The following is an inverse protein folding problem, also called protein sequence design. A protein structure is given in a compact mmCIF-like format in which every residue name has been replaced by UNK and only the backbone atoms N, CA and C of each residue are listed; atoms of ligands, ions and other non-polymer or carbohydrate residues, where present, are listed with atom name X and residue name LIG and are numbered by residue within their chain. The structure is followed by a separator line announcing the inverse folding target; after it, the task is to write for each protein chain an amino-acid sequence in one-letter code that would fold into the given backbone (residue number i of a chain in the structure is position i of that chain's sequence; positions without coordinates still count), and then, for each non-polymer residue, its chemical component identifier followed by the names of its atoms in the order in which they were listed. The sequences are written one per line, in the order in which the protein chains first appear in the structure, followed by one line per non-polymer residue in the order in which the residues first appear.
data_IF_894065452446
#
_entry.id   IF_894065452446
#
_cell.length_a   1.000
_cell.length_b   1.000
_cell.length_c   1.000
_cell.angle_alpha   90.00
_cell.angle_beta   90.00
_cell.angle_gamma   90.00
#
_symmetry.space_group_name_H-M   'P 1'
#
loop_
_entity.id
_entity.type
_entity.pdbx_description
1 polymer ?
#
# COMPACT_ATOMS: atom_id res chain seq x y z
N UNK A 1 12.38 14.37 -7.14
CA UNK A 1 11.70 12.98 -7.13
C UNK A 1 10.34 13.10 -7.69
N UNK A 2 10.55 12.66 -9.52
CA UNK A 2 9.14 12.73 -9.91
C UNK A 2 8.09 11.28 -9.07
N UNK A 3 6.87 12.06 -9.09
CA UNK A 3 5.84 11.15 -8.39
C UNK A 3 6.12 8.99 -8.23
N UNK A 4 5.91 8.97 -9.88
CA UNK A 4 6.28 7.60 -10.10
C UNK A 4 7.69 6.90 -8.97
N UNK A 5 9.09 7.69 -8.83
CA UNK A 5 9.67 6.98 -8.26
C UNK A 5 9.28 6.74 -6.63
N UNK A 6 8.87 8.00 -6.07
CA UNK A 6 8.48 7.45 -4.93
C UNK A 6 7.16 6.76 -5.12
N UNK A 7 5.92 6.64 -5.65
CA UNK A 7 5.51 5.54 -5.63
C UNK A 7 6.00 3.94 -5.74
N UNK A 8 6.55 4.05 -6.30
CA UNK A 8 7.66 2.66 -6.57
C UNK A 8 8.76 2.44 -4.89
N UNK A 9 8.97 3.45 -4.46
CA UNK A 9 9.67 2.93 -3.32
C UNK A 9 8.66 2.75 -2.36
N UNK A 10 7.49 3.55 -2.25
CA UNK A 10 6.85 2.77 -1.23
C UNK A 10 5.71 1.81 -1.47
N UNK A 11 5.92 0.91 -2.78
CA UNK A 11 5.68 -0.33 -2.68
C UNK A 11 7.07 -1.46 -2.46
N UNK A 12 7.94 -0.47 -2.47
CA UNK A 12 9.29 -2.29 -2.26
C UNK A 12 9.28 -1.46 -0.40
N UNK A 13 9.02 -1.01 -0.15
CA UNK A 13 9.52 -0.43 1.54
C UNK A 13 7.18 -0.82 2.17
N UNK A 14 6.38 -1.30 1.60
CA UNK A 14 5.64 -1.79 2.00
C UNK A 14 5.37 -3.59 1.45
N UNK A 15 6.43 -3.87 0.74
CA UNK A 15 6.47 -5.50 0.26
C UNK A 15 7.50 -6.14 1.07
N UNK A 16 8.51 -5.61 1.80
CA UNK A 16 9.29 -5.78 3.07
C UNK A 16 8.74 -6.22 4.26
N UNK A 17 6.71 -5.60 4.66
CA UNK A 17 6.46 -6.37 6.35
C UNK A 17 5.93 -7.29 5.97
N UNK A 18 5.89 -8.92 6.70
CA UNK A 18 5.81 -10.01 6.54
C UNK A 18 4.19 -10.20 6.47
N UNK A 19 3.64 -10.80 5.67
CA UNK A 19 1.88 -11.12 5.74
C UNK A 19 2.07 -10.42 3.96
N UNK A 20 2.27 -9.16 3.38
CA UNK A 20 1.67 -8.30 2.57
C UNK A 20 2.06 -9.59 1.56
N UNK A 21 1.18 -9.46 0.70
CA UNK A 21 1.46 -10.39 -0.28
C UNK A 21 1.83 -9.79 -1.99
N UNK A 22 1.29 -8.99 -1.94
CA UNK A 22 1.99 -7.62 -2.93
C UNK A 22 0.85 -6.35 -2.68
N UNK A 23 1.51 -5.58 -3.65
CA UNK A 23 0.45 -4.25 -3.85
C UNK A 23 -0.53 -3.48 -4.90
N UNK A 24 -1.23 -3.39 -4.81
CA UNK A 24 -1.96 -3.18 -6.11
C UNK A 24 -1.69 -1.17 -6.39
N UNK A 25 -2.96 -0.55 -5.83
CA UNK A 25 -2.71 0.92 -6.06
C UNK A 25 -1.84 1.87 -4.99
N UNK A 26 -1.27 2.20 -5.79
CA UNK A 26 -0.60 3.21 -4.71
C UNK A 26 -0.43 5.01 -5.72
N UNK A 27 -1.12 5.12 -4.86
CA UNK A 27 -1.77 7.17 -5.45
C UNK A 27 -0.84 7.92 -4.65
N UNK A 28 -0.03 8.83 -5.10
CA UNK A 28 0.69 9.68 -4.35
C UNK A 28 0.52 11.01 -4.60
N UNK A 29 -0.05 11.76 -4.07
CA UNK A 29 -0.82 12.96 -4.10
C UNK A 29 0.48 13.77 -2.75
N UNK A 30 0.53 14.81 -3.36
CA UNK A 30 1.61 16.15 -2.62
C UNK A 30 0.51 17.03 -2.33
N UNK A 31 0.94 17.60 -0.92
CA UNK A 31 -0.24 18.64 0.35
C UNK A 31 0.94 19.47 0.73
N UNK A 32 1.39 20.60 0.16
CA UNK A 32 2.16 21.36 0.49
C UNK A 32 3.63 21.08 0.20
N UNK A 33 4.61 20.98 1.22
CA UNK A 33 5.98 20.18 1.26
C UNK A 33 5.79 18.42 1.26
N UNK A 34 4.12 18.33 2.00
CA UNK A 34 4.59 16.91 2.65
C UNK A 34 3.68 15.82 1.16
N UNK A 35 4.17 14.96 1.06
CA UNK A 35 3.32 13.44 0.59
C UNK A 35 2.56 12.80 1.52
N UNK A 36 1.29 12.81 0.89
CA UNK A 36 0.16 11.73 1.11
C UNK A 36 0.07 10.24 0.32
N UNK A 37 -0.37 9.29 0.77
CA UNK A 37 -0.30 7.97 -0.30
C UNK A 37 -1.59 7.13 0.15
N UNK A 38 -2.16 6.92 -0.55
CA UNK A 38 -3.15 5.62 -0.72
C UNK A 38 -3.03 4.73 -1.64
N UNK A 39 -2.44 3.48 -0.75
CA UNK A 39 -2.20 2.24 -0.47
C UNK A 39 -2.59 1.01 -0.26
N UNK A 40 -3.16 0.25 -1.62
CA UNK A 40 -3.78 -1.21 -1.37
C UNK A 40 -3.05 -2.24 -1.20
N UNK A 41 -2.79 -3.07 -0.23
CA UNK A 41 -1.80 -4.24 -0.16
C UNK A 41 -3.13 -5.40 -0.30
N UNK A 42 -2.20 -6.67 -0.70
CA UNK A 42 -2.70 -7.57 -0.92
C UNK A 42 -2.29 -8.99 0.04
N UNK A 43 -3.34 -9.72 0.35
CA UNK A 43 -2.95 -10.06 1.97
C UNK A 43 -3.24 -11.69 1.78
N UNK A 44 -3.54 -12.49 2.63
CA UNK A 44 -4.18 -13.76 2.49
C UNK A 44 -5.55 -13.05 2.90
N UNK A 45 -6.41 -14.17 2.48
CA UNK A 45 -8.40 -13.76 2.70
C UNK A 45 -8.89 -14.05 3.63
N UNK A 46 -7.85 -15.04 4.47
CA UNK A 46 -8.96 -16.00 5.41
C UNK A 46 -8.04 -15.22 6.66
N UNK A 47 -7.30 -14.14 6.91
CA UNK A 47 -7.23 -13.29 8.16
C UNK A 47 -8.06 -12.95 8.68
N UNK A 48 -8.03 -12.96 10.09
CA UNK A 48 -9.14 -11.88 10.18
C UNK A 48 -9.32 -10.41 10.33
N UNK A 49 -10.40 -9.87 10.41
CA UNK A 49 -10.41 -8.12 10.39
C UNK A 49 -8.81 -7.43 11.41
N UNK A 50 -8.71 -8.14 12.50
CA UNK A 50 -7.63 -7.87 13.20
C UNK A 50 -6.09 -7.79 12.88
N UNK A 51 -5.88 -9.16 12.31
CA UNK A 51 -4.85 -9.31 11.78
C UNK A 51 -4.37 -8.09 10.76
N UNK A 52 -5.30 -8.37 9.70
CA UNK A 52 -5.41 -7.16 8.45
C UNK A 52 -5.36 -5.86 8.94
N UNK A 53 -6.23 -5.61 10.03
CA UNK A 53 -5.61 -4.08 10.50
C UNK A 53 -4.87 -3.70 11.34
N UNK A 54 -3.78 -5.06 12.32
CA UNK A 54 -2.57 -4.91 12.66
C UNK A 54 -1.68 -4.76 11.51
N UNK A 55 -1.91 -5.37 10.65
CA UNK A 55 -0.51 -5.68 9.27
C UNK A 55 -0.77 -4.11 8.60
N UNK A 56 -1.92 -3.66 8.76
CA UNK A 56 -2.02 -2.23 7.44
C UNK A 56 -1.56 -1.04 8.63
N UNK A 57 -0.96 -1.51 9.94
CA UNK A 57 -0.74 -0.52 10.95
C UNK A 57 0.99 -0.53 10.81
N UNK A 58 1.46 -1.53 10.54
CA UNK A 58 2.79 -2.16 10.37
C UNK A 58 3.23 -1.36 8.82
N UNK A 59 2.25 -2.18 7.95
CA UNK A 59 2.53 -0.72 6.64
C UNK A 59 2.83 0.30 6.99
N UNK A 60 1.84 1.35 7.22
CA UNK A 60 1.95 2.24 7.40
C UNK A 60 3.17 2.93 8.51
N UNK A 61 3.29 1.96 9.49
CA UNK A 61 4.62 2.34 10.18
C UNK A 61 6.10 2.34 9.40
N UNK A 62 6.12 1.32 8.94
CA UNK A 62 7.22 0.86 8.13
C UNK A 62 7.91 1.75 6.99
N UNK A 63 6.56 2.53 6.12
CA UNK A 63 6.33 3.75 5.03
C UNK A 63 6.97 4.79 5.48
N UNK A 64 6.35 5.16 6.92
CA UNK A 64 6.29 6.65 7.28
C UNK A 64 8.04 6.40 8.01
N UNK A 65 8.42 5.35 8.37
CA UNK A 65 9.80 5.19 8.82
C UNK A 65 10.96 5.59 8.15
N UNK A 66 10.60 4.47 6.77
CA UNK A 66 11.84 4.69 5.91
C UNK A 66 11.65 5.64 4.70
N UNK A 67 10.20 6.61 4.60
CA UNK A 67 10.25 7.00 3.87
C UNK A 67 9.50 8.73 4.32
N UNK A 68 10.43 9.49 5.06
CA UNK A 68 10.01 10.61 6.10
C UNK A 68 9.13 11.81 5.42
N UNK A 69 9.27 11.63 4.35
CA UNK A 69 8.73 13.09 3.40
C UNK A 69 6.97 12.48 3.24
N UNK A 70 6.81 11.29 3.06
CA UNK A 70 5.37 10.66 3.26
C UNK A 70 4.61 11.50 4.63
N UNK A 71 3.98 11.95 5.04
CA UNK A 71 3.36 12.94 5.98
C UNK A 71 2.13 11.74 6.75
N UNK A 72 1.58 11.01 5.47
CA UNK A 72 0.41 9.85 6.25
C UNK A 72 0.18 9.14 4.88
N UNK A 73 0.19 7.56 5.44
CA UNK A 73 -0.10 6.91 4.32
C UNK A 73 -1.70 6.33 4.65
N UNK A 74 -2.61 5.97 3.83
CA UNK A 74 -3.74 5.58 4.01
C UNK A 74 -3.50 3.50 3.78
N UNK A 75 -3.79 2.69 4.16
CA UNK A 75 -3.29 1.57 4.01
C UNK A 75 -5.11 0.77 3.90
N UNK A 76 -5.30 0.35 2.72
CA UNK A 76 -5.99 -0.92 2.83
C UNK A 76 -6.13 -1.90 2.10
N UNK A 77 -6.62 -2.87 3.05
CA UNK A 77 -6.62 -4.15 2.96
C UNK A 77 -7.43 -5.02 1.96
N UNK A 78 -7.04 -5.71 0.61
CA UNK A 78 -7.15 -6.55 0.06
C UNK A 78 -7.03 -8.13 -0.20
N UNK A 79 -7.95 -9.29 0.03
CA UNK A 79 -7.73 -10.46 -0.48
C UNK A 79 -6.63 -10.62 -2.05
N UNK A 80 -5.71 -11.42 -1.70
CA UNK A 80 -4.95 -11.69 -2.86
C UNK A 80 -6.05 -12.55 -4.19
N UNK A 81 -6.52 -13.53 -4.07
CA UNK A 81 -7.67 -14.39 -4.20
C UNK A 81 -8.42 -13.65 -4.74
N UNK A 82 -9.55 -12.80 -4.41
CA UNK A 82 -10.45 -12.03 -4.97
C UNK A 82 -10.00 -10.42 -5.88
N UNK A 83 -8.53 -10.35 -6.10
CA UNK A 83 -7.91 -9.32 -7.01
C UNK A 83 -8.31 -9.15 -8.08
N UNK A 84 -9.37 -8.12 -8.47
CA UNK A 84 -9.72 -8.05 -9.60
C UNK A 84 -11.55 -8.21 -9.43
N UNK A 85 -11.79 -9.00 -8.93
CA UNK A 85 -13.38 -8.92 -8.42
C UNK A 85 -14.05 -7.39 -8.39
N UNK A 86 -13.31 -6.86 -7.41
CA UNK A 86 -14.07 -5.17 -7.77
C UNK A 86 -12.90 -3.86 -8.62
N UNK A 87 -11.87 -4.85 -9.30
CA UNK A 87 -11.69 -4.29 -10.12
C UNK A 87 -12.10 -2.47 -11.12
N UNK A 88 -12.07 -1.61 -11.35
CA UNK A 88 -12.57 -0.62 -11.83
C UNK A 88 -12.10 -0.77 -12.95
N UNK A 89 -12.64 -0.30 -14.39
CA UNK A 89 -12.10 0.02 -15.61
C UNK A 89 -11.19 0.48 -15.64
N UNK A 90 -9.98 0.19 -16.40
CA UNK A 90 -8.38 1.27 -16.46
C UNK A 90 -8.12 0.54 -15.04
N UNK A 91 -7.64 -0.33 -14.18
CA UNK A 91 -6.80 -0.62 -13.49
C UNK A 91 -5.74 -1.18 -13.63
N UNK A 92 -4.34 -0.90 -13.30
CA UNK A 92 -3.32 -1.78 -13.69
C UNK A 92 -3.49 -3.22 -13.00
N UNK A 93 -2.54 -4.21 -13.39
CA UNK A 93 -2.10 -5.42 -12.47
C UNK A 93 -1.83 -5.46 -11.77
N UNK A 94 -1.71 -6.07 -10.07
CA UNK A 94 -0.63 -6.11 -8.98
C UNK A 94 1.00 -5.67 -9.46
N UNK A 95 1.51 -5.11 -8.97
CA UNK A 95 2.43 -5.20 -8.77
C UNK A 95 3.68 -6.33 -7.79
N UNK A 96 4.00 -7.17 -8.06
CA UNK A 96 5.01 -7.91 -7.37
C UNK A 96 5.94 -7.12 -6.60
#
# INVERSE_FOLDING_TARGET
MPYQELGEDVRRVAAQVPGVRGTHRCWVRRHGFDYFVDLDILVDGDLTVREGHDLAHAVHERVRDELPLIAKVMVHVEPDDEYGRFALPGEAPPSA
#
